data_IF_878333724975
#
_entry.id   IF_878333724975
#
_cell.length_a   1.000
_cell.length_b   1.000
_cell.length_c   1.000
_cell.angle_alpha   90.00
_cell.angle_beta   90.00
_cell.angle_gamma   90.00
#
_symmetry.space_group_name_H-M   'P 1'
#
loop_
_entity.id
_entity.type
_entity.pdbx_description
1 polymer ?
#
# COMPACT_ATOMS: atom_id res chain seq x y z
N UNK A 1 -8.11 -43.56 -4.26
CA UNK A 1 -7.91 -43.39 -5.79
C UNK A 1 -7.21 -44.18 -6.59
N UNK A 2 -7.18 -44.54 -7.54
CA UNK A 2 -6.49 -45.09 -8.67
C UNK A 2 -5.98 -44.53 -9.64
N UNK A 3 -4.73 -44.18 -9.87
CA UNK A 3 -4.37 -43.57 -11.41
C UNK A 3 -3.49 -44.92 -12.03
N UNK A 4 -3.03 -44.72 -13.74
CA UNK A 4 -2.05 -45.45 -14.54
C UNK A 4 -2.39 -45.93 -15.32
N UNK A 5 -3.80 -46.33 -15.71
CA UNK A 5 -4.32 -47.18 -17.08
C UNK A 5 -5.40 -46.41 -17.76
N UNK A 6 -4.55 -46.73 -19.40
CA UNK A 6 -5.68 -45.82 -20.16
C UNK A 6 -6.80 -46.10 -19.95
N UNK A 7 -8.09 -45.76 -20.07
CA UNK A 7 -9.74 -46.22 -19.83
C UNK A 7 -10.14 -46.08 -21.59
N UNK A 8 -10.95 -46.90 -21.53
CA UNK A 8 -11.65 -46.51 -22.71
C UNK A 8 -12.91 -46.96 -22.80
N UNK A 9 -13.40 -46.55 -23.86
CA UNK A 9 -15.42 -46.61 -23.74
C UNK A 9 -15.72 -48.01 -23.82
N UNK A 10 -14.55 -49.13 -23.47
CA UNK A 10 -15.01 -50.19 -23.57
C UNK A 10 -14.52 -51.25 -22.63
N UNK A 11 -13.90 -50.32 -21.75
CA UNK A 11 -12.94 -50.86 -20.56
C UNK A 11 -13.75 -51.49 -19.08
N UNK A 12 -13.47 -52.54 -18.41
CA UNK A 12 -14.56 -52.57 -17.46
C UNK A 12 -13.56 -53.25 -16.21
N UNK A 13 -13.57 -52.28 -15.24
CA UNK A 13 -13.44 -52.74 -13.88
C UNK A 13 -14.12 -52.87 -12.29
N UNK A 14 -13.53 -54.00 -11.90
CA UNK A 14 -13.96 -54.68 -10.54
C UNK A 14 -13.28 -54.14 -9.67
N UNK A 15 -13.73 -53.31 -8.34
CA UNK A 15 -12.86 -53.92 -7.00
C UNK A 15 -14.01 -54.62 -6.17
N UNK A 16 -12.73 -55.46 -5.33
CA UNK A 16 -13.61 -55.81 -4.32
C UNK A 16 -13.53 -55.26 -2.97
N UNK A 17 -14.02 -55.13 -2.04
CA UNK A 17 -14.37 -54.39 -0.88
C UNK A 17 -14.31 -55.80 0.22
N UNK A 18 -13.40 -56.02 0.46
CA UNK A 18 -13.14 -57.34 1.40
C UNK A 18 -13.40 -56.31 2.83
N UNK A 19 -13.91 -56.15 4.04
CA UNK A 19 -14.22 -55.28 5.15
C UNK A 19 -13.59 -56.36 6.35
N UNK A 20 -12.99 -57.64 6.15
CA UNK A 20 -12.03 -58.33 6.92
C UNK A 20 -10.77 -58.72 6.51
N UNK A 21 -10.24 -58.27 5.53
CA UNK A 21 -8.86 -58.24 4.76
C UNK A 21 -8.33 -56.90 5.79
N UNK A 22 -6.85 -56.83 5.85
CA UNK A 22 -5.46 -55.89 6.77
C UNK A 22 -5.02 -55.69 4.95
N UNK A 23 -5.63 -55.92 4.06
CA UNK A 23 -4.70 -55.59 2.58
C UNK A 23 -5.66 -54.24 1.78
N UNK A 24 -4.67 -53.58 1.33
CA UNK A 24 -5.65 -52.40 0.80
C UNK A 24 -6.35 -52.88 -0.50
N UNK A 25 -7.29 -52.55 -0.91
CA UNK A 25 -8.18 -52.71 -2.06
C UNK A 25 -7.53 -52.49 -2.93
N UNK A 26 -7.87 -53.71 -3.96
CA UNK A 26 -7.22 -53.59 -5.58
C UNK A 26 -8.41 -53.34 -6.23
N UNK A 27 -8.16 -52.34 -7.46
CA UNK A 27 -8.49 -52.27 -8.78
C UNK A 27 -8.34 -53.24 -9.83
N UNK A 28 -9.13 -54.00 -10.33
CA UNK A 28 -8.32 -54.90 -11.39
C UNK A 28 -8.90 -54.15 -12.96
N UNK A 29 -8.46 -53.66 -13.84
CA UNK A 29 -9.06 -53.09 -14.74
C UNK A 29 -8.28 -54.43 -15.92
N UNK A 30 -8.57 -54.84 -16.98
CA UNK A 30 -8.73 -55.65 -18.04
C UNK A 30 -7.24 -56.26 -17.55
N UNK A 31 -7.54 -56.94 -16.80
CA UNK A 31 -6.31 -57.93 -15.95
C UNK A 31 -5.14 -57.50 -15.42
N UNK A 32 -4.76 -55.74 -15.29
CA UNK A 32 -4.31 -55.72 -14.78
C UNK A 32 -4.55 -55.24 -13.44
N UNK A 33 -3.43 -55.07 -12.41
CA UNK A 33 -3.46 -54.85 -10.80
C UNK A 33 -3.22 -53.45 -11.04
N UNK A 34 -4.29 -52.10 -10.32
CA UNK A 34 -3.72 -50.83 -10.05
C UNK A 34 -4.00 -50.71 -8.39
N UNK A 35 -2.88 -50.60 -8.09
CA UNK A 35 -3.10 -50.80 -6.35
C UNK A 35 -3.15 -48.96 -5.92
N UNK A 36 -3.76 -48.86 -4.64
CA UNK A 36 -4.42 -47.38 -4.39
C UNK A 36 -3.21 -47.07 -4.49
N UNK A 37 -3.52 -45.17 -5.09
CA UNK A 37 -2.27 -44.74 -4.89
C UNK A 37 -2.44 -43.69 -3.24
N UNK A 38 -3.69 -43.83 -2.74
CA UNK A 38 -4.25 -43.56 -1.42
C UNK A 38 -4.66 -44.66 -0.34
N UNK A 39 -3.67 -45.17 0.79
CA UNK A 39 -4.82 -46.54 1.79
C UNK A 39 -5.15 -45.52 2.78
N UNK A 40 -6.41 -45.22 3.03
CA UNK A 40 -7.12 -44.69 3.94
C UNK A 40 -7.28 -45.40 5.57
N UNK A 41 -6.43 -45.13 6.82
CA UNK A 41 -6.67 -46.40 7.76
C UNK A 41 -7.42 -45.73 8.82
N UNK A 42 -8.28 -46.51 9.70
CA UNK A 42 -7.83 -45.95 10.99
C UNK A 42 -9.57 -44.97 11.29
N UNK A 43 -9.42 -43.57 11.70
CA UNK A 43 -10.20 -42.91 12.14
C UNK A 43 -10.85 -41.95 10.58
N UNK A 44 -9.77 -42.08 9.23
CA UNK A 44 -9.63 -41.43 8.19
C UNK A 44 -10.42 -42.51 7.06
N UNK A 45 -11.03 -43.72 7.40
CA UNK A 45 -11.71 -43.95 6.19
C UNK A 45 -13.67 -43.64 6.82
N UNK A 46 -13.81 -42.80 7.78
CA UNK A 46 -14.70 -42.61 8.08
C UNK A 46 -15.25 -41.17 8.35
N UNK A 47 -14.27 -40.50 8.05
CA UNK A 47 -14.16 -39.23 8.18
C UNK A 47 -14.58 -38.72 7.18
N UNK A 48 -16.10 -37.97 7.63
CA UNK A 48 -16.63 -36.92 6.51
C UNK A 48 -16.84 -35.52 6.66
N UNK A 49 -15.72 -35.03 7.92
CA UNK A 49 -15.43 -33.87 8.55
C UNK A 49 -14.78 -33.03 7.82
N UNK A 50 -14.37 -32.05 6.85
CA UNK A 50 -13.90 -30.88 6.30
C UNK A 50 -13.01 -30.34 7.40
N UNK A 51 -11.37 -30.24 7.16
CA UNK A 51 -10.32 -29.59 7.91
C UNK A 51 -10.65 -28.52 8.92
N UNK A 52 -10.38 -27.64 9.57
CA UNK A 52 -10.37 -26.42 10.17
C UNK A 52 -8.88 -25.67 10.01
N UNK A 53 -8.61 -24.75 9.00
CA UNK A 53 -7.96 -23.75 8.75
C UNK A 53 -8.34 -22.45 9.34
N UNK A 54 -7.22 -22.37 9.82
CA UNK A 54 -6.52 -20.95 10.38
C UNK A 54 -5.46 -20.08 9.32
N UNK A 55 -5.51 -18.77 10.05
CA UNK A 55 -4.13 -17.72 8.70
C UNK A 55 -4.12 -17.10 10.22
N UNK A 56 -2.57 -16.62 10.27
CA UNK A 56 -1.60 -15.85 11.15
C UNK A 56 -1.30 -15.04 10.09
N UNK A 57 -1.26 -13.47 10.96
CA UNK A 57 -0.80 -12.49 9.65
C UNK A 57 0.41 -11.74 10.55
N UNK A 58 1.71 -11.91 10.24
CA UNK A 58 2.91 -11.34 11.25
C UNK A 58 3.49 -10.43 10.39
N UNK A 59 3.65 -8.94 10.80
CA UNK A 59 4.21 -7.92 10.49
C UNK A 59 3.93 -6.68 10.77
N UNK A 60 4.52 -5.75 10.72
CA UNK A 60 4.56 -4.48 11.33
C UNK A 60 2.98 -3.79 11.46
N UNK A 61 2.54 -3.60 12.41
CA UNK A 61 0.77 -2.98 12.46
C UNK A 61 0.71 -1.66 12.50
N UNK A 62 0.55 -1.22 11.54
CA UNK A 62 -0.31 0.43 11.44
C UNK A 62 -1.19 0.75 11.79
N UNK A 63 -2.01 1.69 11.59
CA UNK A 63 -3.50 2.17 11.97
C UNK A 63 -4.34 1.49 11.14
N UNK A 64 -5.68 1.75 11.63
CA UNK A 64 -6.79 1.16 10.58
C UNK A 64 -6.78 0.05 9.99
N UNK A 65 -6.39 -1.14 10.58
CA UNK A 65 -5.64 -2.31 10.32
C UNK A 65 -5.02 -2.51 8.95
N UNK A 66 -4.11 -1.51 8.54
CA UNK A 66 -2.83 -1.81 7.71
C UNK A 66 -1.47 -1.80 8.32
N UNK A 67 -0.98 -2.72 7.51
CA UNK A 67 0.95 -3.23 7.80
C UNK A 67 1.53 -2.02 7.17
N UNK A 68 2.36 -1.72 8.44
CA UNK A 68 3.59 -0.53 7.79
C UNK A 68 4.58 -1.42 7.21
N UNK A 69 4.90 -2.34 6.87
CA UNK A 69 5.80 -3.52 6.49
C UNK A 69 5.22 -4.92 5.56
N UNK A 70 6.06 -5.49 4.84
CA UNK A 70 5.40 -6.56 4.46
C UNK A 70 4.96 -7.44 5.64
N UNK A 71 4.01 -8.55 5.49
CA UNK A 71 2.84 -9.35 6.04
C UNK A 71 3.63 -10.77 5.33
N UNK A 72 4.33 -11.11 6.47
CA UNK A 72 4.11 -13.00 6.60
C UNK A 72 2.77 -13.71 6.83
N UNK A 73 2.28 -14.30 5.81
CA UNK A 73 1.28 -15.14 6.02
C UNK A 73 1.03 -17.14 6.69
N UNK A 74 0.80 -17.34 7.07
CA UNK A 74 1.15 -18.83 7.86
C UNK A 74 0.23 -19.20 8.40
N UNK A 75 -0.62 -20.35 7.59
CA UNK A 75 -1.30 -21.38 7.65
C UNK A 75 -1.55 -22.45 8.77
N UNK A 76 -2.36 -22.65 9.45
CA UNK A 76 -2.01 -23.69 10.86
C UNK A 76 -3.84 -24.15 10.22
N UNK A 77 -3.54 -25.48 9.58
CA UNK A 77 -5.10 -26.52 9.38
C UNK A 77 -4.69 -27.83 10.01
N UNK A 78 -6.01 -27.98 11.06
CA UNK A 78 -6.17 -29.10 11.46
C UNK A 78 -7.46 -30.07 11.48
N UNK A 79 -7.41 -31.33 11.43
CA UNK A 79 -8.28 -32.16 11.28
C UNK A 79 -8.19 -33.60 11.97
N UNK A 80 -9.23 -34.35 11.95
CA UNK A 80 -8.42 -36.15 12.62
C UNK A 80 -8.33 -37.42 11.78
N UNK A 81 -8.94 -37.06 10.41
CA UNK A 81 -8.27 -37.55 9.23
C UNK A 81 -6.53 -37.29 8.63
N UNK A 82 -6.14 -35.73 9.04
CA UNK A 82 -4.98 -35.42 8.75
C UNK A 82 -5.15 -34.53 7.29
N UNK A 83 -4.34 -33.64 7.48
CA UNK A 83 -4.32 -32.59 6.11
C UNK A 83 -3.40 -33.40 4.82
N UNK A 84 -4.65 -33.26 3.80
CA UNK A 84 -3.47 -33.49 2.55
C UNK A 84 -2.54 -32.41 1.96
N UNK A 85 -3.56 -31.10 1.69
CA UNK A 85 -2.84 -29.76 1.46
C UNK A 85 -3.51 -28.72 1.85
N UNK A 86 -3.23 -27.38 2.04
CA UNK A 86 -3.87 -26.21 1.91
C UNK A 86 -3.28 -25.62 0.74
N UNK A 87 -4.30 -25.16 0.30
CA UNK A 87 -4.51 -23.77 -0.93
C UNK A 87 -4.68 -22.93 -0.74
N UNK A 88 -4.33 -21.98 -1.45
CA UNK A 88 -4.55 -20.58 -1.64
C UNK A 88 -4.60 -19.94 -2.64
N UNK A 89 -4.97 -18.53 -2.96
CA UNK A 89 -5.44 -17.65 -4.01
C UNK A 89 -4.77 -16.27 -3.69
N UNK A 90 -4.33 -15.00 -4.30
CA UNK A 90 -4.09 -13.69 -4.01
C UNK A 90 -5.16 -12.91 -5.57
N UNK A 91 -5.43 -13.66 -5.82
CA UNK A 91 -5.88 -13.16 -7.32
C UNK A 91 -7.35 -13.39 -7.47
N UNK A 92 -7.66 -13.82 -6.13
CA UNK A 92 -9.76 -13.76 -6.61
C UNK A 92 -9.87 -15.63 -7.23
N UNK A 93 -9.18 -16.18 -6.96
CA UNK A 93 -9.12 -17.73 -7.59
C UNK A 93 -8.52 -17.90 -8.89
N UNK A 94 -8.03 -17.11 -9.87
CA UNK A 94 -7.23 -17.02 -10.55
C UNK A 94 -6.48 -18.36 -11.26
N UNK A 95 -5.29 -17.96 -9.53
CA UNK A 95 -3.99 -18.87 -9.63
C UNK A 95 -4.19 -19.62 -8.23
N UNK A 96 -4.15 -20.77 -8.05
CA UNK A 96 -4.43 -21.58 -6.90
C UNK A 96 -3.27 -22.25 -6.78
N UNK A 97 -2.51 -21.80 -5.06
CA UNK A 97 -1.34 -22.19 -4.95
C UNK A 97 -1.05 -23.34 -3.91
N UNK A 98 -0.45 -24.43 -3.92
CA UNK A 98 -0.47 -25.31 -2.69
C UNK A 98 0.51 -24.79 -2.06
N UNK A 99 0.24 -24.65 -0.34
CA UNK A 99 1.23 -23.99 1.03
C UNK A 99 2.09 -25.44 1.28
N UNK A 100 2.82 -24.33 1.19
CA UNK A 100 4.40 -25.53 1.65
C UNK A 100 4.84 -24.89 2.73
N UNK A 101 4.90 -23.76 3.18
CA UNK A 101 5.56 -22.70 4.08
C UNK A 101 5.17 -21.26 4.27
N UNK A 102 5.66 -20.77 5.16
CA UNK A 102 4.77 -19.19 5.89
C UNK A 102 5.58 -18.53 4.31
N UNK A 103 4.63 -17.42 3.59
CA UNK A 103 5.05 -16.43 2.58
C UNK A 103 4.83 -15.27 2.60
N UNK A 104 5.46 -14.44 2.02
CA UNK A 104 5.58 -12.65 2.08
C UNK A 104 4.66 -12.27 1.20
N UNK A 105 3.33 -11.46 1.54
CA UNK A 105 2.94 -10.64 1.05
C UNK A 105 3.70 -8.86 0.95
N UNK A 106 4.66 -8.85 -0.48
CA UNK A 106 5.21 -7.22 -0.17
C UNK A 106 4.36 -5.71 -0.82
N UNK A 107 3.65 -6.24 -1.19
CA UNK A 107 2.73 -5.46 -2.65
C UNK A 107 1.54 -4.83 -1.58
N UNK A 108 1.89 -3.68 -1.72
CA UNK A 108 0.91 -2.52 -1.14
C UNK A 108 -0.12 -2.23 -1.79
N UNK A 109 -1.22 -2.08 -1.07
CA UNK A 109 -2.68 -1.64 -1.20
C UNK A 109 -3.42 -2.72 -0.58
N UNK A 110 -4.57 -3.41 -1.05
CA UNK A 110 -5.34 -4.20 -0.43
C UNK A 110 -5.41 -5.61 -1.50
N UNK A 111 -4.73 -6.91 -0.87
CA UNK A 111 -4.70 -7.70 -0.85
C UNK A 111 -6.21 -8.89 -0.46
N UNK A 112 -6.57 -9.62 -1.26
CA UNK A 112 -7.54 -10.44 -1.24
C UNK A 112 -7.38 -11.81 -1.41
N UNK A 113 -6.73 -12.30 -0.01
CA UNK A 113 -6.32 -13.74 0.06
C UNK A 113 -7.30 -14.54 0.40
N UNK A 114 -7.33 -16.11 -0.26
CA UNK A 114 -8.46 -17.04 0.07
C UNK A 114 -8.07 -17.98 0.19
N UNK A 115 -8.12 -19.04 0.98
CA UNK A 115 -7.53 -20.11 1.49
C UNK A 115 -8.45 -21.48 1.61
N UNK A 116 -8.31 -22.49 1.47
CA UNK A 116 -8.85 -24.05 1.48
C UNK A 116 -8.01 -24.53 2.41
N UNK A 117 -8.37 -26.13 2.65
CA UNK A 117 -7.72 -27.17 3.33
C UNK A 117 -8.36 -28.68 2.82
N UNK A 118 -7.72 -29.50 2.30
CA UNK A 118 -8.04 -30.76 1.92
C UNK A 118 -7.73 -31.76 2.68
N UNK A 119 -8.76 -32.84 3.49
CA UNK A 119 -8.07 -33.75 4.36
C UNK A 119 -7.75 -34.88 3.55
N UNK A 120 -6.89 -36.06 4.40
CA UNK A 120 -6.57 -37.50 3.48
C UNK A 120 -7.82 -38.17 2.95
N UNK A 121 -8.78 -37.58 3.79
CA UNK A 121 -9.98 -38.63 3.24
C UNK A 121 -10.62 -38.21 1.82
N UNK A 122 -10.58 -36.77 1.53
CA UNK A 122 -10.95 -35.97 -0.09
C UNK A 122 -11.96 -34.87 0.69
N UNK A 123 -12.02 -34.63 2.00
CA UNK A 123 -12.84 -33.54 2.55
C UNK A 123 -12.44 -32.30 2.37
N UNK A 124 -13.25 -31.33 1.67
CA UNK A 124 -13.01 -29.84 1.73
C UNK A 124 -13.68 -28.97 2.31
N UNK A 125 -12.82 -27.90 2.85
CA UNK A 125 -12.80 -26.96 3.44
C UNK A 125 -14.42 -25.68 2.98
N UNK A 126 -14.88 -25.37 3.06
CA UNK A 126 -15.58 -24.28 1.71
C UNK A 126 -14.19 -23.65 2.27
N UNK A 127 -14.22 -22.13 0.92
CA UNK A 127 -13.55 -21.35 0.68
C UNK A 127 -13.34 -20.06 2.15
N UNK A 128 -11.96 -19.92 2.76
CA UNK A 128 -12.19 -18.91 3.60
C UNK A 128 -11.66 -17.84 2.65
N UNK A 129 -11.96 -16.37 3.26
CA UNK A 129 -11.12 -15.23 2.68
C UNK A 129 -10.88 -14.34 4.02
N UNK A 130 -9.10 -13.41 3.94
CA UNK A 130 -8.61 -12.90 4.46
C UNK A 130 -8.30 -11.57 3.78
N UNK A 131 -9.11 -10.23 3.99
CA UNK A 131 -7.85 -9.02 3.61
C UNK A 131 -6.67 -8.65 4.60
N UNK A 132 -6.28 -8.55 3.72
CA UNK A 132 -4.94 -8.09 4.23
C UNK A 132 -4.18 -6.25 3.08
N UNK A 133 -3.99 -5.62 4.18
CA UNK A 133 -3.70 -3.96 3.94
C UNK A 133 -1.93 -3.75 4.06
N UNK A 134 -1.54 -3.34 2.99
CA UNK A 134 -0.22 -2.88 3.26
C UNK A 134 -0.16 -1.43 2.84
N UNK A 135 0.58 -0.39 3.06
CA UNK A 135 0.89 0.51 3.04
C UNK A 135 2.09 1.26 3.85
N UNK A 136 3.28 1.19 2.83
CA UNK A 136 4.89 1.30 4.10
C UNK A 136 5.03 2.74 2.92
N UNK A 137 4.19 3.74 2.51
CA UNK A 137 4.88 4.58 2.28
C UNK A 137 4.25 5.68 3.27
N UNK A 138 5.59 7.00 3.03
CA UNK A 138 4.99 7.83 4.13
C UNK A 138 4.39 8.76 3.21
N UNK A 139 3.51 9.83 4.02
CA UNK A 139 2.94 10.37 3.29
C UNK A 139 4.20 11.97 2.89
N UNK A 140 3.62 12.90 1.45
CA UNK A 140 4.61 14.10 1.40
C UNK A 140 3.92 14.99 1.84
N UNK A 141 4.84 15.98 1.99
CA UNK A 141 4.02 17.46 2.57
C UNK A 141 4.29 17.88 1.13
N UNK A 142 2.90 19.10 1.29
CA UNK A 142 2.44 20.39 0.01
C UNK A 142 2.41 21.43 1.11
N UNK A 143 3.44 22.54 1.01
CA UNK A 143 3.48 23.54 1.34
C UNK A 143 2.51 24.72 0.17
N UNK A 144 1.32 25.33 0.69
CA UNK A 144 0.94 26.27 -0.33
C UNK A 144 0.09 27.55 0.77
N UNK A 145 0.08 28.50 -0.33
CA UNK A 145 -0.53 29.53 0.29
C UNK A 145 -2.13 29.71 0.14
N UNK A 146 -2.83 29.82 1.58
CA UNK A 146 -4.10 29.53 1.12
C UNK A 146 -4.89 30.57 1.45
N UNK A 147 -5.95 31.05 0.05
CA UNK A 147 -6.15 32.84 0.14
C UNK A 147 -7.40 32.91 0.93
N UNK A 148 -7.66 31.86 1.68
CA UNK A 148 -8.51 32.08 2.79
C UNK A 148 -8.11 32.27 4.28
N UNK A 149 -7.79 31.69 4.82
CA UNK A 149 -6.51 31.49 5.93
C UNK A 149 -5.92 32.82 5.71
N UNK A 150 -5.45 33.47 4.51
CA UNK A 150 -4.14 33.80 4.57
C UNK A 150 -2.89 33.49 5.35
N UNK A 151 -2.75 32.22 5.11
CA UNK A 151 -1.70 31.48 5.61
C UNK A 151 -0.81 30.72 5.21
N UNK A 152 0.29 30.54 5.12
CA UNK A 152 1.23 29.43 4.38
C UNK A 152 0.63 27.99 5.28
N UNK A 153 0.13 26.97 4.64
CA UNK A 153 -0.44 25.77 5.37
C UNK A 153 0.95 24.67 4.51
N UNK A 154 0.58 23.46 5.42
CA UNK A 154 1.11 22.12 5.26
C UNK A 154 -0.01 21.13 5.02
N UNK A 155 -0.38 21.03 4.09
CA UNK A 155 -1.44 19.58 3.31
C UNK A 155 -2.40 20.23 4.06
N UNK A 156 -2.81 21.37 4.15
CA UNK A 156 -4.22 22.38 4.90
C UNK A 156 -4.21 22.60 6.00
N UNK A 157 -2.86 22.50 7.08
CA UNK A 157 -2.75 22.38 8.36
C UNK A 157 -2.16 23.73 8.11
N UNK A 158 -2.19 24.51 9.86
CA UNK A 158 -2.04 25.53 10.13
C UNK A 158 0.14 25.18 11.08
N UNK A 159 0.91 25.93 10.45
CA UNK A 159 2.11 26.05 10.88
C UNK A 159 2.36 26.47 11.82
N UNK A 160 2.57 25.68 12.63
CA UNK A 160 3.73 26.42 14.45
C UNK A 160 5.18 26.09 13.93
N UNK A 161 5.66 27.29 14.91
CA UNK A 161 7.02 26.82 14.75
C UNK A 161 7.70 25.37 15.45
N UNK A 162 8.49 24.63 14.89
CA UNK A 162 9.13 22.92 15.29
C UNK A 162 8.78 22.06 14.26
N UNK A 163 8.44 21.00 15.28
CA UNK A 163 8.14 20.02 14.51
C UNK A 163 6.41 19.56 13.77
N UNK A 164 6.10 19.73 12.52
CA UNK A 164 5.12 19.39 11.95
C UNK A 164 5.27 17.75 11.83
N UNK A 165 4.34 16.96 12.06
CA UNK A 165 3.56 15.38 11.78
C UNK A 165 2.73 15.32 10.82
N UNK A 166 2.88 14.73 9.80
CA UNK A 166 1.88 14.65 8.89
C UNK A 166 1.75 13.18 9.02
N UNK A 167 0.60 12.43 9.21
CA UNK A 167 0.18 11.12 9.41
C UNK A 167 -0.39 10.46 8.24
N UNK A 168 -0.53 9.32 7.30
CA UNK A 168 -1.85 8.94 6.63
C UNK A 168 -2.61 8.00 7.66
N UNK A 169 -3.19 6.80 6.62
CA UNK A 169 -4.30 6.33 7.12
C UNK A 169 -3.37 5.07 7.63
N UNK A 170 -2.65 4.47 7.26
CA UNK A 170 -1.68 3.62 7.41
C UNK A 170 -0.92 3.69 8.99
N UNK A 171 -0.86 4.99 9.27
CA UNK A 171 -0.34 5.99 10.39
C UNK A 171 1.58 5.58 9.95
N UNK A 172 2.22 5.53 8.44
CA UNK A 172 3.29 6.37 8.14
C UNK A 172 3.09 7.54 8.54
N UNK A 173 4.32 8.01 8.73
CA UNK A 173 4.73 9.75 9.23
C UNK A 173 5.33 10.26 8.47
N UNK A 174 5.60 11.89 7.91
CA UNK A 174 6.11 12.62 7.69
C UNK A 174 6.67 13.84 8.63
N UNK A 175 7.75 13.96 9.12
CA UNK A 175 8.10 14.74 10.48
C UNK A 175 8.61 15.72 10.03
N UNK A 176 8.44 17.11 9.60
CA UNK A 176 9.31 18.10 9.26
C UNK A 176 9.35 19.00 10.17
N UNK A 177 10.91 19.94 10.55
CA UNK A 177 11.28 20.70 11.33
C UNK A 177 11.26 22.07 10.20
N UNK A 178 10.25 22.77 11.04
CA UNK A 178 9.93 24.19 10.05
C UNK A 178 10.37 25.47 10.87
N UNK A 179 10.68 26.62 10.27
CA UNK A 179 10.97 27.95 10.93
C UNK A 179 9.99 29.16 9.97
N UNK A 180 8.71 29.22 10.67
CA UNK A 180 8.00 30.15 10.06
C UNK A 180 8.02 31.24 10.65
N UNK A 181 8.39 32.41 9.63
CA UNK A 181 8.45 33.57 10.23
C UNK A 181 7.18 34.62 9.85
N UNK A 182 6.41 35.06 10.05
CA UNK A 182 5.52 36.20 9.89
C UNK A 182 5.29 37.49 10.26
N UNK A 183 5.69 38.47 9.04
CA UNK A 183 5.27 39.40 9.82
C UNK A 183 4.18 40.04 8.74
N UNK A 184 2.90 40.55 9.25
CA UNK A 184 1.82 41.55 8.65
C UNK A 184 1.77 41.19 7.28
N UNK A 185 0.96 40.05 6.55
CA UNK A 185 0.80 40.11 5.31
C UNK A 185 1.96 39.61 4.36
N UNK A 186 3.31 39.21 5.37
CA UNK A 186 4.52 38.51 4.81
C UNK A 186 4.66 37.14 5.45
N UNK A 187 4.17 36.11 4.86
CA UNK A 187 4.60 34.85 5.31
C UNK A 187 5.90 34.63 4.48
N UNK A 188 6.77 33.79 5.76
CA UNK A 188 7.67 33.30 5.64
C UNK A 188 7.68 31.72 5.97
N UNK A 189 8.26 30.56 4.86
CA UNK A 189 8.55 29.64 5.67
C UNK A 189 10.32 28.65 5.17
N UNK A 190 10.56 27.96 5.80
CA UNK A 190 12.14 27.01 6.02
C UNK A 190 12.01 25.94 6.55
N UNK A 191 12.10 24.97 5.54
CA UNK A 191 12.23 23.78 6.28
C UNK A 191 13.65 23.11 6.22
N UNK A 192 13.72 22.57 7.59
CA UNK A 192 15.46 22.27 8.10
C UNK A 192 15.30 20.87 8.19
N UNK A 193 14.46 20.34 7.96
CA UNK A 193 14.78 19.18 7.68
C UNK A 193 13.70 17.97 8.01
N UNK A 194 14.10 16.73 7.27
CA UNK A 194 12.70 15.93 6.95
C UNK A 194 13.09 14.68 7.72
N UNK A 195 12.14 13.72 8.29
CA UNK A 195 11.99 12.39 8.40
C UNK A 195 11.18 11.81 8.70
N UNK A 196 10.95 10.47 8.04
CA UNK A 196 10.36 9.69 7.60
C UNK A 196 10.29 7.96 8.43
N UNK A 197 9.03 7.74 8.90
CA UNK A 197 8.65 7.07 10.14
C UNK A 197 9.50 7.20 11.23
N UNK A 198 10.23 6.16 11.65
CA UNK A 198 11.34 6.12 12.70
C UNK A 198 12.76 6.15 12.37
N UNK A 199 13.01 6.73 10.51
CA UNK A 199 13.84 6.38 9.72
C UNK A 199 14.52 7.80 10.20
N UNK A 200 16.08 7.83 9.62
CA UNK A 200 17.03 9.09 9.92
C UNK A 200 16.68 10.47 9.43
N UNK A 201 17.01 11.79 10.05
CA UNK A 201 16.94 12.72 9.83
C UNK A 201 17.74 13.38 8.68
N UNK A 202 17.18 14.18 7.32
CA UNK A 202 17.81 14.41 6.12
C UNK A 202 17.50 15.80 6.86
N UNK A 203 18.73 16.17 6.19
CA UNK A 203 19.17 17.90 6.49
C UNK A 203 18.96 18.54 4.85
N UNK A 204 17.68 19.31 4.95
CA UNK A 204 17.38 20.41 3.26
C UNK A 204 18.35 21.04 3.39
N UNK A 205 18.61 20.91 2.07
CA UNK A 205 19.24 22.44 1.58
C UNK A 205 18.79 23.76 1.62
N UNK A 206 19.31 24.78 2.06
CA UNK A 206 18.75 26.12 2.27
C UNK A 206 17.28 26.51 1.38
N UNK A 207 16.54 26.23 1.95
CA UNK A 207 14.95 27.02 1.45
C UNK A 207 14.32 27.91 1.91
N UNK A 208 13.62 28.32 1.09
CA UNK A 208 12.35 29.50 1.75
C UNK A 208 11.35 29.72 0.71
N UNK A 209 10.32 29.21 1.22
CA UNK A 209 8.36 29.88 0.51
C UNK A 209 8.45 31.44 1.29
N UNK A 210 8.30 32.42 0.48
CA UNK A 210 7.68 33.43 0.88
C UNK A 210 6.29 34.25 -0.01
N UNK A 211 5.58 34.11 0.90
CA UNK A 211 4.43 35.13 0.12
C UNK A 211 4.27 36.67 0.77
N UNK A 212 3.75 37.54 -0.37
CA UNK A 212 3.49 38.70 0.16
C UNK A 212 1.76 38.99 -0.32
N UNK A 213 1.25 39.37 -0.12
CA UNK A 213 -0.09 39.74 -0.33
C UNK A 213 -0.75 40.70 0.37
N UNK A 214 -1.35 42.01 -0.52
CA UNK A 214 -2.30 43.19 -0.09
C UNK A 214 -3.44 42.46 -0.66
N UNK A 215 -4.50 43.08 0.42
CA UNK A 215 -6.21 43.12 0.85
C UNK A 215 -6.82 44.44 0.79
N UNK A 216 -7.48 44.40 0.11
CA UNK A 216 -8.63 46.10 -0.26
C UNK A 216 -9.00 45.82 1.17
N UNK A 217 -8.75 47.25 1.91
CA UNK A 217 -9.31 47.20 2.99
C UNK A 217 -11.22 47.07 3.86
N UNK A 218 -11.95 47.32 2.37
CA UNK A 218 -13.47 47.84 2.56
C UNK A 218 -13.80 46.44 2.23
N UNK A 219 -13.45 45.50 0.77
CA UNK A 219 -13.52 44.55 0.48
C UNK A 219 -12.96 43.24 0.94
N UNK A 220 -12.01 43.39 1.41
CA UNK A 220 -11.13 42.23 1.97
C UNK A 220 -10.59 41.33 -0.24
N UNK A 221 -10.81 42.25 -0.53
CA UNK A 221 -10.15 41.75 -1.99
C UNK A 221 -9.02 41.58 -2.08
N UNK A 222 -8.26 40.53 -2.79
CA UNK A 222 -6.89 40.59 -3.14
C UNK A 222 -6.55 41.51 -4.04
N UNK A 223 -5.73 42.42 -3.75
CA UNK A 223 -5.03 43.27 -4.80
C UNK A 223 -3.34 43.00 -5.25
N UNK A 224 -2.66 42.44 -4.11
CA UNK A 224 -1.62 42.04 -5.23
C UNK A 224 -1.45 40.84 -4.21
N UNK A 225 -0.46 39.45 -4.70
CA UNK A 225 -0.06 38.21 -4.67
C UNK A 225 1.15 37.94 -5.40
N UNK A 226 2.30 38.27 -4.47
CA UNK A 226 3.65 37.74 -4.49
C UNK A 226 4.07 36.34 -3.52
N UNK A 227 4.34 35.73 -4.76
CA UNK A 227 4.79 34.47 -3.95
C UNK A 227 6.19 33.79 -4.54
N UNK A 228 7.13 33.45 -3.66
CA UNK A 228 8.59 32.99 -4.23
C UNK A 228 9.30 31.82 -3.65
N UNK A 229 9.42 30.94 -4.10
CA UNK A 229 10.09 29.11 -3.54
C UNK A 229 11.64 29.79 -4.08
N UNK A 230 12.52 29.53 -3.29
CA UNK A 230 14.20 29.69 -3.69
C UNK A 230 14.61 27.86 -3.00
N UNK A 231 15.32 27.00 -3.42
CA UNK A 231 15.91 25.74 -3.08
C UNK A 231 17.22 26.04 -3.73
N UNK A 232 18.34 26.09 -2.67
CA UNK A 232 19.43 27.11 -2.79
C UNK A 232 20.32 25.54 -3.64
N UNK A 233 21.09 26.02 -4.99
CA UNK A 233 21.54 25.56 -5.67
C UNK A 233 20.79 24.85 -6.90
N UNK A 234 19.42 24.69 -6.44
CA UNK A 234 18.34 23.85 -7.39
C UNK A 234 17.42 24.57 -8.19
N UNK A 235 16.71 25.72 -7.68
CA UNK A 235 15.57 26.44 -8.32
C UNK A 235 14.83 27.20 -7.65
N UNK A 236 14.89 27.90 -7.85
CA UNK A 236 13.48 29.49 -7.92
C UNK A 236 12.21 29.71 -8.85
N UNK A 237 11.17 29.62 -8.35
CA UNK A 237 10.34 29.97 -8.62
C UNK A 237 9.51 31.16 -8.20
N UNK A 238 9.08 32.33 -8.95
CA UNK A 238 7.99 33.05 -8.76
C UNK A 238 7.06 33.60 -9.23
N UNK A 239 5.83 33.89 -8.74
CA UNK A 239 4.65 34.58 -9.10
C UNK A 239 4.34 35.67 -8.52
N UNK A 240 4.05 36.26 -9.72
CA UNK A 240 3.31 37.80 -9.15
C UNK A 240 2.06 37.69 -9.86
N UNK A 241 0.36 37.60 -9.07
CA UNK A 241 -0.81 38.05 -9.75
C UNK A 241 -0.57 39.83 -10.17
N UNK A 242 -1.80 40.06 -11.36
CA UNK A 242 -1.96 41.49 -11.39
C UNK A 242 -3.45 41.35 -11.38
N UNK A 243 -3.84 42.41 -10.63
CA UNK A 243 -5.61 41.69 -10.47
C UNK A 243 -5.89 42.63 -11.37
N UNK A 244 -5.59 43.18 -11.93
CA UNK A 244 -5.93 44.27 -13.21
C UNK A 244 -6.35 43.50 -14.47
N UNK A 245 -5.22 42.74 -14.96
CA UNK A 245 -5.39 42.06 -16.45
C UNK A 245 -5.69 40.70 -15.62
N UNK A 246 -6.00 40.01 -14.87
CA UNK A 246 -6.47 39.02 -13.86
C UNK A 246 -5.36 37.97 -14.73
N UNK A 247 -3.93 38.18 -14.49
CA UNK A 247 -2.95 37.12 -15.11
C UNK A 247 -1.76 36.87 -14.22
N UNK A 248 -1.59 35.77 -13.65
CA UNK A 248 -0.66 35.34 -12.86
C UNK A 248 0.77 35.24 -14.16
N UNK A 249 2.36 36.23 -13.88
CA UNK A 249 3.25 36.14 -14.11
C UNK A 249 4.13 35.14 -13.84
N UNK A 250 4.55 33.75 -13.97
CA UNK A 250 5.82 33.10 -13.29
C UNK A 250 7.32 33.11 -13.96
N UNK A 251 7.89 33.24 -12.75
CA UNK A 251 9.68 32.88 -13.17
C UNK A 251 10.18 31.97 -12.79
N UNK A 252 10.38 31.01 -13.99
CA UNK A 252 11.11 29.62 -13.52
C UNK A 252 12.66 29.77 -13.44
N UNK A 253 13.27 29.35 -12.67
CA UNK A 253 15.13 29.90 -12.64
C UNK A 253 15.65 28.33 -12.04
N UNK A 254 15.72 27.43 -13.06
CA UNK A 254 16.62 25.65 -12.52
C UNK A 254 17.66 26.05 -12.42
N UNK A 255 18.51 25.21 -11.98
CA UNK A 255 20.09 24.85 -11.51
C UNK A 255 21.15 25.15 -13.44
N UNK A 256 21.82 25.72 -14.08
CA UNK A 256 22.53 25.53 -14.97
C UNK A 256 21.31 26.29 -16.51
N UNK A 257 19.97 26.17 -15.94
CA UNK A 257 18.95 26.72 -17.13
C UNK A 257 18.90 27.88 -17.30
N UNK A 258 18.67 28.40 -18.61
CA UNK A 258 17.95 29.81 -18.69
C UNK A 258 17.06 30.23 -18.02
N UNK A 259 16.73 31.57 -17.26
CA UNK A 259 15.64 31.90 -16.86
C UNK A 259 14.36 31.84 -17.88
N UNK A 260 12.97 31.03 -17.13
CA UNK A 260 11.76 31.02 -18.40
C UNK A 260 10.80 31.45 -17.88
N UNK A 261 9.65 32.15 -18.34
CA UNK A 261 8.76 32.86 -18.29
C UNK A 261 7.39 32.52 -18.60
N UNK A 262 6.39 32.11 -17.38
CA UNK A 262 4.97 31.98 -18.22
C UNK A 262 4.45 32.81 -17.84
N UNK A 263 3.30 33.20 -18.50
CA UNK A 263 1.93 33.67 -18.22
C UNK A 263 0.59 32.72 -17.79
N UNK A 264 -0.04 32.73 -16.85
CA UNK A 264 -1.97 32.52 -16.93
C UNK A 264 -2.18 33.13 -16.64
N UNK A 265 -3.93 32.92 -16.90
CA UNK A 265 -4.95 33.38 -16.57
C UNK A 265 -5.30 33.27 -15.13
N UNK A 266 -5.72 34.23 -14.04
CA UNK A 266 -6.32 34.12 -12.93
C UNK A 266 -4.72 33.78 -12.10
N UNK A 267 -5.56 33.70 -10.54
CA UNK A 267 -4.77 33.49 -9.24
C UNK A 267 -3.71 32.23 -9.50
N UNK A 268 -2.52 32.20 -9.98
CA UNK A 268 -1.65 30.98 -9.41
C UNK A 268 -0.86 30.81 -8.32
N UNK A 269 -1.38 29.77 -7.94
CA UNK A 269 -0.51 28.89 -5.97
C UNK A 269 1.00 28.75 -6.22
N UNK A 270 2.22 28.58 -5.94
CA UNK A 270 3.31 28.28 -5.94
C UNK A 270 3.19 26.66 -4.69
N UNK A 271 3.69 25.82 -4.95
CA UNK A 271 3.67 24.47 -3.86
C UNK A 271 5.09 24.18 -3.82
N UNK A 272 5.44 24.18 -2.48
CA UNK A 272 6.87 23.56 -2.15
C UNK A 272 6.35 22.07 -1.77
N UNK A 273 6.77 20.93 -2.28
CA UNK A 273 6.95 19.71 -2.12
C UNK A 273 7.92 18.72 -1.71
N UNK A 274 7.44 17.98 -0.55
CA UNK A 274 8.99 17.20 -0.85
C UNK A 274 8.41 15.87 -1.68
N UNK A 275 9.27 14.54 -1.81
CA UNK A 275 9.70 14.00 -2.92
C UNK A 275 10.77 13.18 -2.04
N UNK A 276 10.48 12.03 -1.65
CA UNK A 276 11.27 10.79 -1.10
C UNK A 276 12.46 12.00 -0.14
N UNK A 277 12.12 12.71 0.37
CA UNK A 277 13.38 13.61 1.25
C UNK A 277 14.19 14.41 0.31
N UNK A 278 13.37 15.03 -0.86
CA UNK A 278 13.94 15.94 -1.48
C UNK A 278 12.80 17.62 -1.70
N UNK A 279 13.02 18.13 -2.02
CA UNK A 279 12.51 19.16 -1.97
C UNK A 279 12.05 19.75 -3.85
N UNK A 280 10.94 20.11 -4.21
CA UNK A 280 10.33 20.52 -5.59
C UNK A 280 9.71 21.44 -5.47
N UNK A 281 9.22 21.98 -6.16
CA UNK A 281 8.21 22.75 -6.59
C UNK A 281 7.00 23.00 -7.50
N UNK A 282 6.02 23.31 -7.60
CA UNK A 282 5.15 23.36 -8.43
C UNK A 282 3.94 24.25 -8.55
N UNK A 283 3.26 24.31 -9.73
CA UNK A 283 2.08 25.79 -9.91
C UNK A 283 1.15 25.34 -10.75
#
# INVERSE_FOLDING_TARGET
LYNDIPISSTSQGQTVLDTSSTEPPILQIDQQTINPTIILTGNANYDETPPVTTVQLSGTQGLNNWFKSDVTVTFNATDESGIEKTEYTLDNGVTIQVYSQPFTISQEGISKLKFRSIDKAGNEENPKEQEIKIDKTPPEAMVQFNLTTQNLEINGQEITPGEIIITDEAGNTTKLQVEPKDKKRKEKLEIKSISYNDGPTINLPDNKFEVKFKLDKKTGRLEDLDQTIKIKGEEKLKAKYNPKKDLTRIEIKEQGEEKRIEERNGIILLQLLTNKGQLETNF
#
